data_IF_308393351137
#
_entry.id   IF_308393351137
#
_cell.length_a   1.000
_cell.length_b   1.000
_cell.length_c   1.000
_cell.angle_alpha   90.00
_cell.angle_beta   90.00
_cell.angle_gamma   90.00
#
_symmetry.space_group_name_H-M   'P 1'
#
loop_
_entity.id
_entity.type
_entity.pdbx_description
1 polymer ?
#
# COMPACT_ATOMS: atom_id res chain seq x y z
N UNK A 1 -11.52 -13.34 1.11
CA UNK A 1 -10.50 -12.39 1.82
C UNK A 1 -9.90 -13.23 3.07
N UNK A 2 -9.04 -12.17 3.75
CA UNK A 2 -8.10 -12.49 4.64
C UNK A 2 -8.61 -13.72 5.93
N UNK A 3 -9.80 -13.77 6.39
CA UNK A 3 -10.84 -14.65 7.18
C UNK A 3 -10.87 -16.15 6.66
N UNK A 4 -10.44 -16.09 5.52
CA UNK A 4 -10.74 -17.36 4.25
C UNK A 4 -9.66 -18.11 4.27
N UNK A 5 -8.16 -17.40 4.99
CA UNK A 5 -7.11 -18.25 5.01
C UNK A 5 -7.26 -19.20 6.04
N UNK A 6 -7.70 -18.92 7.20
CA UNK A 6 -7.82 -20.31 8.05
C UNK A 6 -9.16 -19.53 8.80
N UNK A 7 -9.67 -20.38 9.91
CA UNK A 7 -10.29 -20.28 10.85
C UNK A 7 -9.73 -20.02 12.26
N UNK A 8 -9.97 -18.57 12.51
CA UNK A 8 -8.92 -17.91 13.77
C UNK A 8 -10.10 -17.50 14.57
N UNK A 9 -10.17 -18.05 16.49
CA UNK A 9 -9.96 -17.74 17.22
C UNK A 9 -10.14 -16.07 17.79
N UNK A 10 -10.80 -15.53 18.31
CA UNK A 10 -10.51 -13.96 19.18
C UNK A 10 -9.34 -13.96 19.32
N UNK A 11 -8.63 -15.03 20.10
CA UNK A 11 -7.45 -14.92 21.00
C UNK A 11 -6.12 -15.29 19.46
N UNK A 12 -6.77 -16.24 18.72
CA UNK A 12 -5.63 -16.30 17.86
C UNK A 12 -5.10 -14.86 16.87
N UNK A 13 -6.43 -14.32 16.42
CA UNK A 13 -6.36 -13.35 15.40
C UNK A 13 -5.71 -11.93 16.14
N UNK A 14 -6.05 -11.97 17.29
CA UNK A 14 -5.08 -10.44 18.08
C UNK A 14 -3.77 -11.20 18.18
N UNK A 15 -3.11 -11.88 18.55
CA UNK A 15 -1.58 -12.89 17.91
C UNK A 15 -1.13 -12.47 16.83
N UNK A 16 -2.02 -12.39 15.60
CA UNK A 16 -1.66 -12.49 14.22
C UNK A 16 -1.85 -11.17 14.21
N UNK A 17 -2.41 -9.99 14.50
CA UNK A 17 -2.72 -8.63 14.29
C UNK A 17 -1.40 -8.25 15.28
N UNK A 18 -1.54 -8.70 16.28
CA UNK A 18 -0.19 -7.51 17.05
C UNK A 18 1.13 -8.53 16.31
N UNK A 19 1.71 -9.72 16.42
CA UNK A 19 2.59 -10.26 15.57
C UNK A 19 3.62 -9.36 14.33
N UNK A 20 1.91 -9.28 13.51
CA UNK A 20 2.34 -8.18 12.00
C UNK A 20 2.54 -6.90 12.41
N UNK A 21 1.78 -6.01 13.45
CA UNK A 21 2.00 -4.52 14.20
C UNK A 21 3.92 -4.62 14.86
N UNK A 22 4.09 -5.71 15.19
CA UNK A 22 5.67 -5.77 15.92
C UNK A 22 6.50 -5.43 14.45
N UNK A 23 6.46 -6.13 13.79
CA UNK A 23 7.19 -6.23 12.38
C UNK A 23 7.06 -5.12 11.66
N UNK A 24 5.39 -4.79 11.16
CA UNK A 24 5.90 -3.55 10.34
C UNK A 24 6.36 -1.90 11.14
N UNK A 25 6.01 -2.15 12.38
CA UNK A 25 6.92 -1.18 13.06
C UNK A 25 8.05 -1.19 13.29
N UNK A 26 8.85 -2.47 13.19
CA UNK A 26 10.21 -2.20 13.11
C UNK A 26 10.70 -1.91 11.95
N UNK A 27 10.26 -2.44 10.80
CA UNK A 27 10.83 -1.97 9.75
C UNK A 27 10.58 -0.63 8.93
N UNK A 28 9.37 -0.57 9.78
CA UNK A 28 8.98 1.45 9.29
C UNK A 28 10.15 2.10 9.88
N UNK A 29 10.67 1.99 10.97
CA UNK A 29 11.32 2.54 12.11
C UNK A 29 12.59 2.83 11.46
N UNK A 30 13.19 1.96 10.55
CA UNK A 30 14.22 1.38 9.34
C UNK A 30 14.16 2.12 8.27
N UNK A 31 12.49 3.01 8.35
CA UNK A 31 12.35 3.52 6.39
C UNK A 31 12.35 2.81 5.61
N UNK A 32 11.65 0.99 5.63
CA UNK A 32 11.71 0.40 4.83
C UNK A 32 10.08 0.17 3.97
N UNK A 33 9.95 0.49 3.27
CA UNK A 33 8.26 0.40 2.77
C UNK A 33 7.82 -1.10 2.70
N UNK A 34 6.99 -1.66 3.53
CA UNK A 34 6.92 -2.97 3.70
C UNK A 34 5.22 -2.98 3.95
N UNK A 35 4.90 -4.22 3.49
CA UNK A 35 3.30 -4.29 3.23
C UNK A 35 2.67 -5.17 4.32
N UNK A 36 2.01 -4.14 5.18
CA UNK A 36 0.89 -3.78 6.26
C UNK A 36 -0.06 -6.12 5.89
N UNK A 37 -0.55 -5.94 4.60
CA UNK A 37 -1.25 -7.18 4.57
C UNK A 37 -0.64 -8.49 4.25
N UNK A 38 0.83 -8.48 3.92
CA UNK A 38 1.66 -9.22 3.94
C UNK A 38 1.95 -10.07 5.24
N UNK A 39 2.22 -8.80 6.06
CA UNK A 39 2.53 -9.25 7.33
C UNK A 39 1.16 -9.66 8.21
N UNK A 40 0.01 -9.52 8.12
CA UNK A 40 -1.26 -10.19 8.68
C UNK A 40 -1.06 -11.14 7.76
N UNK A 41 -1.26 -11.54 6.85
CA UNK A 41 -1.37 -12.87 6.13
C UNK A 41 -0.69 -13.62 6.70
N UNK A 42 0.97 -13.52 6.27
CA UNK A 42 1.97 -14.38 6.93
C UNK A 42 1.39 -14.77 8.39
N UNK A 43 1.25 -13.77 9.35
CA UNK A 43 1.16 -14.11 10.75
C UNK A 43 -0.52 -15.37 10.72
N UNK A 44 -1.59 -14.94 10.02
CA UNK A 44 -2.69 -15.93 9.86
C UNK A 44 -1.88 -17.59 9.75
N UNK A 45 -0.86 -17.07 8.34
CA UNK A 45 -0.75 -18.59 8.14
C UNK A 45 0.58 -18.90 8.80
N UNK A 46 1.04 -18.62 9.62
CA UNK A 46 1.89 -19.36 10.43
C UNK A 46 0.55 -20.09 11.85
N UNK A 47 -0.24 -19.51 12.28
CA UNK A 47 -0.86 -20.06 13.36
C UNK A 47 -1.93 -21.24 12.45
N UNK A 48 -2.22 -20.95 11.52
CA UNK A 48 -3.09 -21.93 10.52
C UNK A 48 -2.17 -23.17 10.51
N UNK A 49 -0.86 -23.25 10.44
CA UNK A 49 0.25 -24.10 9.86
C UNK A 49 0.40 -24.96 11.20
N UNK A 50 0.31 -24.19 12.29
CA UNK A 50 0.47 -24.87 13.56
C UNK A 50 -1.50 -25.88 13.75
N UNK A 51 -2.16 -24.67 13.49
CA UNK A 51 -3.61 -25.75 14.13
C UNK A 51 -4.04 -26.84 12.84
N UNK A 52 -3.09 -26.57 11.44
CA UNK A 52 -3.26 -27.84 10.70
C UNK A 52 -4.59 -27.23 9.71
N UNK A 53 -5.43 -26.04 9.73
CA UNK A 53 -5.78 -25.66 8.74
C UNK A 53 -5.66 -24.33 7.58
N UNK A 54 -4.82 -24.09 6.91
CA UNK A 54 -4.36 -23.24 6.00
C UNK A 54 -5.01 -24.10 4.09
N UNK A 55 -6.06 -22.60 3.48
CA UNK A 55 -6.33 -22.64 2.41
C UNK A 55 -5.62 -22.21 1.70
N UNK A 56 -4.51 -23.30 0.85
CA UNK A 56 -3.60 -23.15 -0.27
C UNK A 56 -4.12 -22.51 -1.24
N UNK A 57 -5.12 -22.52 -1.67
CA UNK A 57 -5.44 -22.00 -3.33
C UNK A 57 -6.25 -20.27 -2.80
N UNK A 58 -5.93 -19.82 -1.55
CA UNK A 58 -6.55 -18.67 -1.27
C UNK A 58 -4.89 -18.08 -0.74
N UNK A 59 -4.20 -18.48 -0.56
CA UNK A 59 -2.38 -18.34 -0.66
C UNK A 59 -1.88 -17.96 -1.33
N UNK A 60 -2.03 -18.76 -2.68
CA UNK A 60 -2.29 -18.67 -4.66
C UNK A 60 -2.25 -17.29 -4.72
N UNK A 61 -3.70 -17.21 -4.45
CA UNK A 61 -4.60 -16.34 -5.32
C UNK A 61 -3.94 -14.61 -4.53
N UNK A 62 -3.60 -14.66 -3.29
CA UNK A 62 -2.96 -13.79 -2.69
C UNK A 62 -1.55 -13.76 -3.28
N UNK A 63 -0.84 -14.07 -3.24
CA UNK A 63 0.36 -14.52 -3.85
C UNK A 63 0.36 -13.63 -4.90
N UNK A 64 -0.15 -14.49 -6.30
CA UNK A 64 -0.68 -13.75 -7.91
C UNK A 64 -0.45 -12.25 -7.69
N UNK A 65 -1.93 -11.80 -6.57
CA UNK A 65 -2.28 -10.50 -6.22
C UNK A 65 -0.92 -9.28 -6.28
N UNK A 66 0.17 -9.70 -5.24
CA UNK A 66 1.25 -9.03 -4.61
C UNK A 66 2.18 -8.80 -5.93
N UNK A 67 1.92 -9.85 -6.56
CA UNK A 67 2.87 -10.04 -7.97
C UNK A 67 2.11 -8.66 -8.55
N UNK A 68 1.00 -8.75 -8.61
CA UNK A 68 0.35 -8.01 -10.02
C UNK A 68 0.48 -6.74 -9.38
N UNK A 69 0.22 -6.12 -7.64
CA UNK A 69 -0.23 -5.38 -7.47
C UNK A 69 1.18 -4.02 -8.33
N UNK A 70 2.30 -4.04 -7.76
CA UNK A 70 3.35 -3.13 -8.01
C UNK A 70 3.15 -3.27 -9.87
N UNK A 71 2.87 -3.98 -10.49
CA UNK A 71 2.53 -4.29 -11.98
C UNK A 71 1.40 -2.61 -12.61
N UNK A 72 0.37 -3.47 -11.43
CA UNK A 72 -0.85 -2.08 -11.64
C UNK A 72 -0.17 -1.01 -11.57
N UNK A 73 0.09 -0.70 -10.31
CA UNK A 73 1.16 0.78 -9.66
C UNK A 73 1.44 1.13 -11.09
N UNK A 74 2.46 0.42 -11.71
CA UNK A 74 3.31 1.13 -12.65
C UNK A 74 2.49 1.33 -14.04
N UNK A 75 1.66 0.31 -14.24
CA UNK A 75 0.68 0.69 -15.37
C UNK A 75 -0.25 1.92 -15.41
N UNK A 76 -0.89 1.51 -13.85
CA UNK A 76 -2.13 3.29 -13.94
C UNK A 76 -1.39 4.09 -13.45
N UNK A 77 0.15 4.36 -13.41
CA UNK A 77 1.32 5.60 -12.68
C UNK A 77 1.53 6.05 -14.08
N UNK A 78 2.15 4.86 -15.06
CA UNK A 78 2.66 5.40 -16.24
C UNK A 78 1.93 5.87 -17.67
N UNK A 79 0.14 5.33 -17.34
CA UNK A 79 -1.13 6.00 -18.27
C UNK A 79 -1.66 7.12 -17.87
N UNK A 80 -1.65 7.25 -16.40
CA UNK A 80 -2.23 8.89 -15.77
C UNK A 80 -1.36 9.42 -16.14
N UNK A 81 0.00 9.47 -16.35
CA UNK A 81 0.75 10.94 -16.41
C UNK A 81 1.00 10.66 -18.08
N UNK A 82 0.95 9.79 -18.76
CA UNK A 82 1.02 10.22 -20.45
C UNK A 82 -0.44 10.89 -20.38
N UNK A 83 -1.84 10.50 -20.01
CA UNK A 83 -2.97 11.21 -20.33
C UNK A 83 -3.07 12.37 -19.48
N UNK A 84 -2.82 12.64 -18.48
CA UNK A 84 -2.80 14.19 -17.34
C UNK A 84 -1.94 15.39 -17.97
N UNK A 85 -0.78 14.70 -18.27
CA UNK A 85 0.42 15.69 -18.80
C UNK A 85 0.02 16.76 -19.92
N UNK A 86 -0.54 15.89 -20.81
CA UNK A 86 -1.32 16.96 -22.05
C UNK A 86 -2.08 18.13 -21.60
N UNK A 87 -3.21 18.16 -20.91
CA UNK A 87 -3.46 19.38 -20.42
C UNK A 87 -3.48 20.01 -19.40
N UNK A 88 -1.91 19.32 -18.68
CA UNK A 88 -0.97 19.92 -17.88
C UNK A 88 -0.16 20.94 -18.33
N UNK A 89 0.91 20.19 -19.53
CA UNK A 89 1.34 21.05 -20.24
C UNK A 89 1.05 22.06 -20.97
N UNK A 90 -0.24 22.25 -21.72
CA UNK A 90 -0.81 23.30 -21.81
C UNK A 90 -0.78 24.85 -21.25
N UNK A 91 -0.98 24.71 -19.66
CA UNK A 91 -0.92 25.41 -19.00
C UNK A 91 0.26 26.71 -19.61
N UNK A 92 0.06 27.39 -19.82
CA UNK A 92 1.04 28.73 -19.61
C UNK A 92 1.59 29.19 -18.78
N UNK A 93 0.39 29.88 -17.62
CA UNK A 93 0.78 30.67 -15.90
C UNK A 93 1.23 29.39 -15.35
N UNK A 94 2.36 29.94 -14.60
CA UNK A 94 2.84 29.27 -13.44
C UNK A 94 1.70 29.29 -11.96
N UNK A 95 1.28 30.36 -11.90
CA UNK A 95 0.02 31.30 -10.94
C UNK A 95 -0.94 29.46 -10.69
N UNK A 96 -1.56 29.48 -12.47
CA UNK A 96 -2.15 28.45 -12.17
C UNK A 96 -1.90 27.00 -12.19
N UNK A 97 -0.94 27.04 -12.92
CA UNK A 97 -0.04 25.16 -12.65
C UNK A 97 -0.26 24.91 -11.26
N UNK A 98 0.32 25.88 -10.34
CA UNK A 98 0.57 26.11 -8.71
C UNK A 98 -0.53 25.42 -8.31
N UNK A 99 -1.55 26.32 -8.64
CA UNK A 99 -3.00 26.12 -8.10
C UNK A 99 -3.45 25.25 -8.26
N UNK A 100 -2.88 24.48 -9.42
CA UNK A 100 -3.89 23.48 -10.29
C UNK A 100 -3.53 22.39 -9.37
N UNK A 101 -2.03 21.86 -9.43
CA UNK A 101 -1.56 21.21 -8.42
C UNK A 101 -1.95 20.92 -6.99
N UNK A 102 -2.23 22.11 -6.41
CA UNK A 102 -2.91 22.17 -5.09
C UNK A 102 -3.75 21.76 -4.84
N UNK A 103 -4.94 22.13 -5.58
CA UNK A 103 -6.41 21.54 -5.43
C UNK A 103 -6.12 20.07 -5.96
N UNK A 104 -5.65 19.51 -7.39
CA UNK A 104 -4.93 17.85 -7.24
C UNK A 104 -4.41 17.24 -6.07
N UNK A 105 -4.04 17.60 -5.42
CA UNK A 105 -3.63 17.14 -4.19
C UNK A 105 -4.21 17.16 -3.35
N UNK A 106 -5.14 17.72 -3.16
CA UNK A 106 -6.48 17.19 -1.97
C UNK A 106 -7.58 16.34 -2.50
N UNK A 107 -7.72 16.75 -3.82
CA UNK A 107 -8.68 15.64 -4.30
C UNK A 107 -8.04 14.04 -4.30
N UNK A 108 -7.09 14.20 -5.18
CA UNK A 108 -6.50 12.84 -5.23
C UNK A 108 -5.35 12.23 -3.70
N UNK A 109 -5.14 13.02 -2.66
CA UNK A 109 -5.04 12.58 -1.52
C UNK A 109 -6.39 12.30 -0.71
N UNK A 110 -7.40 12.97 -1.05
CA UNK A 110 -8.21 11.98 -0.71
C UNK A 110 -9.03 10.80 -1.16
N UNK A 111 -8.93 10.76 -2.18
CA UNK A 111 -9.32 9.34 -2.97
C UNK A 111 -8.06 8.17 -2.59
N UNK A 112 -6.79 8.41 -2.47
CA UNK A 112 -5.74 7.49 -1.87
C UNK A 112 -6.22 7.43 -0.33
N UNK A 113 -6.54 8.30 0.69
CA UNK A 113 -6.70 8.04 1.81
C UNK A 113 -7.84 7.30 1.94
N UNK A 114 -9.02 7.36 0.94
CA UNK A 114 -9.98 6.39 1.04
C UNK A 114 -9.79 4.80 -0.05
N UNK A 115 -9.09 5.12 -0.25
CA UNK A 115 -8.47 3.78 -0.87
C UNK A 115 -7.52 2.77 -0.35
N UNK A 116 -6.96 3.55 0.50
CA UNK A 116 -6.14 2.82 1.99
C UNK A 116 -6.90 2.30 2.63
N UNK A 117 -7.90 3.61 2.97
CA UNK A 117 -8.87 2.84 4.20
C UNK A 117 -9.72 1.88 3.97
N UNK A 118 -10.16 1.40 2.30
CA UNK A 118 -10.92 0.44 2.30
C UNK A 118 -10.13 -0.84 2.18
N UNK A 119 -9.00 -0.80 1.70
CA UNK A 119 -8.02 -2.25 1.76
C UNK A 119 -7.46 -1.96 3.19
N UNK A 120 -6.64 -0.89 3.88
CA UNK A 120 -5.79 -1.48 4.98
C UNK A 120 -6.75 -1.56 6.63
N UNK A 121 -7.37 -0.60 6.54
CA UNK A 121 -8.96 -0.58 7.78
C UNK A 121 -9.34 -2.39 7.60
N UNK A 122 -9.88 -2.18 6.54
CA UNK A 122 -10.76 -3.63 6.11
C UNK A 122 -9.31 -4.53 6.92
N UNK A 123 -8.34 -5.25 6.54
CA UNK A 123 -7.58 -6.04 6.56
C UNK A 123 -6.68 -5.63 8.09
N UNK A 124 -7.04 -4.87 9.00
CA UNK A 124 -6.37 -5.19 10.38
C UNK A 124 -7.76 -5.46 11.31
N UNK A 125 -9.06 -4.37 10.77
CA UNK A 125 -10.00 -4.29 11.29
C UNK A 125 -11.23 -5.18 11.57
N UNK A 126 -11.27 -6.53 10.50
CA UNK A 126 -12.20 -7.09 9.91
C UNK A 126 -12.10 -8.45 10.60
N UNK A 127 -11.40 -8.83 10.98
CA UNK A 127 -11.30 -9.87 12.36
C UNK A 127 -12.46 -9.24 13.48
N UNK A 128 -12.54 -8.19 14.07
CA UNK A 128 -12.86 -7.30 14.81
C UNK A 128 -14.40 -7.38 14.42
N UNK A 129 -14.72 -7.04 13.31
CA UNK A 129 -16.10 -6.73 13.17
C UNK A 129 -17.37 -7.11 13.64
N UNK A 130 -17.18 -8.28 13.45
CA UNK A 130 -18.43 -9.53 14.16
C UNK A 130 -18.50 -8.88 15.23
N UNK A 131 -17.63 -8.52 16.18
CA UNK A 131 -18.08 -8.31 17.30
C UNK A 131 -18.03 -6.56 17.78
N UNK A 132 -17.48 -5.40 17.53
CA UNK A 132 -17.66 -4.63 18.06
C UNK A 132 -18.08 -3.76 17.09
N UNK A 133 -19.14 -4.52 15.80
CA UNK A 133 -19.28 -3.94 14.88
C UNK A 133 -18.69 -3.08 14.05
N UNK A 134 -19.06 -3.20 12.25
CA UNK A 134 -18.31 -2.69 11.36
C UNK A 134 -17.73 -1.01 11.46
N UNK A 135 -18.65 -0.39 11.92
CA UNK A 135 -18.82 0.88 11.78
C UNK A 135 -17.75 1.40 12.87
N UNK A 136 -17.68 0.67 13.95
CA UNK A 136 -16.72 1.20 15.00
C UNK A 136 -15.64 0.39 14.66
N UNK A 137 -15.17 -0.33 14.34
CA UNK A 137 -14.44 -0.87 13.85
C UNK A 137 -13.30 -0.15 12.26
N UNK A 138 -14.39 0.49 11.63
CA UNK A 138 -13.63 1.16 10.72
C UNK A 138 -13.13 2.58 11.46
N UNK A 139 -14.28 2.97 12.55
CA UNK A 139 -13.51 4.37 13.17
C UNK A 139 -12.43 4.28 13.55
N UNK A 140 -11.82 3.34 14.40
CA UNK A 140 -11.18 2.48 15.35
C UNK A 140 -9.89 2.50 14.48
N UNK A 141 -9.79 1.67 13.44
CA UNK A 141 -8.82 1.68 12.31
C UNK A 141 -8.74 3.00 11.85
N UNK A 142 -9.50 3.79 11.15
CA UNK A 142 -9.13 5.07 10.41
C UNK A 142 -8.28 5.78 11.49
N UNK A 143 -8.82 5.75 12.71
CA UNK A 143 -7.67 7.00 13.61
C UNK A 143 -6.33 6.26 13.87
N UNK A 144 -6.27 5.21 14.05
CA UNK A 144 -5.47 4.80 14.46
C UNK A 144 -3.87 4.71 13.31
N UNK A 145 -4.73 4.29 11.68
CA UNK A 145 -3.68 4.79 10.69
C UNK A 145 -3.62 6.30 11.01
N UNK A 146 -4.45 6.94 10.41
CA UNK A 146 -4.00 8.62 10.78
C UNK A 146 -3.59 8.92 11.86
N UNK A 147 -3.03 8.30 12.90
CA UNK A 147 -2.25 8.93 13.85
C UNK A 147 -0.90 8.06 14.02
N UNK A 148 -0.63 7.12 12.95
CA UNK A 148 0.57 6.06 12.82
C UNK A 148 0.77 7.43 11.33
N UNK A 149 0.32 7.51 10.53
CA UNK A 149 0.41 8.55 9.05
C UNK A 149 1.14 9.94 9.40
N UNK A 150 0.85 10.33 10.50
CA UNK A 150 0.79 11.62 11.24
C UNK A 150 2.21 11.64 12.16
N UNK A 151 2.39 10.73 12.52
CA UNK A 151 3.93 9.88 13.54
C UNK A 151 4.81 9.43 13.35
N UNK A 152 4.76 8.62 12.27
CA UNK A 152 5.99 7.69 11.66
C UNK A 152 5.61 7.92 10.55
N UNK A 153 4.76 7.87 9.67
CA UNK A 153 5.23 7.59 7.90
C UNK A 153 6.96 8.47 7.06
N UNK A 154 7.32 9.60 7.63
CA UNK A 154 8.28 10.52 7.40
C UNK A 154 9.59 9.79 6.81
N UNK A 155 10.42 8.58 7.00
CA UNK A 155 11.08 8.49 6.70
C UNK A 155 10.74 6.92 5.41
N UNK A 156 9.65 6.38 5.46
CA UNK A 156 9.64 5.87 4.49
C UNK A 156 8.25 6.63 3.52
N UNK A 157 7.92 7.73 3.66
CA UNK A 157 7.60 8.80 2.65
C UNK A 157 8.91 9.12 2.04
N UNK A 158 9.99 9.69 2.59
CA UNK A 158 11.09 10.28 2.11
C UNK A 158 12.08 8.77 1.03
N UNK A 159 12.05 7.69 1.73
CA UNK A 159 12.45 6.41 1.03
C UNK A 159 12.04 6.08 -0.43
N UNK A 160 10.21 6.38 -0.57
CA UNK A 160 9.82 6.02 -1.78
C UNK A 160 9.78 7.73 -2.31
N UNK A 161 9.50 8.39 -2.09
CA UNK A 161 9.76 9.61 -3.12
C UNK A 161 10.53 10.40 -3.34
N UNK A 162 11.92 9.98 -2.89
CA UNK A 162 13.07 10.71 -3.53
C UNK A 162 14.31 9.60 -3.56
N UNK A 163 13.91 8.50 -2.89
CA UNK A 163 15.46 7.29 -2.94
C UNK A 163 14.95 6.93 -4.51
N UNK A 164 13.76 6.18 -4.91
CA UNK A 164 13.71 5.23 -5.99
C UNK A 164 13.73 6.25 -7.60
N UNK A 165 12.98 7.27 -7.40
CA UNK A 165 13.23 8.17 -8.49
C UNK A 165 12.97 9.60 -8.30
N UNK A 166 13.41 10.31 -8.25
CA UNK A 166 13.42 11.94 -8.59
C UNK A 166 12.22 12.31 -9.31
N UNK A 167 11.11 12.56 -8.49
CA UNK A 167 10.02 13.20 -9.17
C UNK A 167 9.53 14.69 -8.84
N UNK A 168 9.51 15.49 -9.63
CA UNK A 168 8.42 16.61 -9.42
C UNK A 168 7.12 16.16 -8.77
N UNK A 169 6.37 17.35 -8.48
CA UNK A 169 5.16 17.49 -7.76
C UNK A 169 4.11 16.96 -8.75
N UNK A 170 4.05 17.28 -10.01
CA UNK A 170 3.30 16.58 -10.86
C UNK A 170 3.52 15.00 -11.11
N UNK A 171 4.42 14.46 -10.83
CA UNK A 171 4.64 13.46 -11.42
C UNK A 171 4.59 12.39 -10.10
N UNK A 172 4.58 13.08 -8.89
CA UNK A 172 4.82 12.22 -7.53
C UNK A 172 3.30 12.22 -7.56
N UNK A 173 2.20 13.50 -7.45
CA UNK A 173 0.75 13.44 -7.58
C UNK A 173 -0.07 12.20 -8.13
N UNK A 174 0.66 12.12 -9.56
CA UNK A 174 0.38 11.02 -10.35
C UNK A 174 0.59 10.00 -10.20
N UNK A 175 1.94 9.42 -9.31
CA UNK A 175 1.92 7.95 -8.74
C UNK A 175 1.00 7.41 -7.58
N UNK A 176 1.03 8.74 -6.80
CA UNK A 176 -0.54 8.27 -5.46
C UNK A 176 -1.76 8.34 -6.64
N UNK A 177 -1.93 8.89 -7.19
CA UNK A 177 -3.35 8.33 -8.16
C UNK A 177 -3.41 7.07 -8.86
N UNK A 178 -2.24 6.91 -9.71
CA UNK A 178 -2.22 5.46 -9.89
C UNK A 178 -1.99 4.26 -8.65
N UNK A 179 -1.34 4.32 -7.40
CA UNK A 179 -1.06 3.63 -6.72
C UNK A 179 -3.00 3.10 -5.88
N UNK A 180 -3.66 4.53 -5.84
CA UNK A 180 -4.52 4.99 -5.46
C UNK A 180 -6.35 3.55 -6.41
N UNK A 181 -5.83 3.97 -7.64
CA UNK A 181 -6.50 3.42 -8.70
C UNK A 181 -6.25 1.71 -8.76
N UNK A 182 -5.03 1.35 -8.62
CA UNK A 182 -4.75 -0.18 -8.42
C UNK A 182 -5.26 -0.58 -7.00
N UNK A 183 -4.89 -0.03 -5.76
CA UNK A 183 -6.04 -0.30 -4.61
C UNK A 183 -7.13 -0.76 -4.72
N UNK A 184 -7.92 0.57 -5.02
CA UNK A 184 -9.07 0.40 -4.88
C UNK A 184 -9.53 -0.66 -5.94
N UNK A 185 -8.80 -1.07 -7.52
CA UNK A 185 -9.71 -2.04 -7.99
C UNK A 185 -9.44 -3.50 -7.51
N UNK A 186 -8.24 -3.56 -6.42
CA UNK A 186 -8.05 -5.11 -5.80
C UNK A 186 -8.75 -4.60 -4.01
N UNK A 187 -9.57 -3.65 -4.02
CA UNK A 187 -10.05 -3.17 -3.05
C UNK A 187 -12.06 -3.84 -2.90
N UNK A 188 -12.08 -3.80 -4.78
CA UNK A 188 -13.79 -4.03 -4.87
C UNK A 188 -13.64 -5.39 -5.07
N UNK A 189 -12.42 -6.00 -5.31
CA UNK A 189 -12.43 -7.29 -5.78
C UNK A 189 -12.12 -8.53 -4.71
N UNK A 190 -12.19 -7.65 -3.14
CA UNK A 190 -12.01 -7.88 -2.03
C UNK A 190 -10.48 -9.08 -1.71
N UNK A 191 -9.93 -8.33 -2.60
CA UNK A 191 -8.48 -8.73 -2.25
C UNK A 191 -7.54 -8.25 -1.43
N UNK A 192 -6.77 -8.38 -0.35
CA UNK A 192 -6.04 -7.54 -0.03
C UNK A 192 -4.75 -7.31 -0.58
N UNK A 193 -4.33 -6.16 -0.92
CA UNK A 193 -3.04 -6.10 -1.03
C UNK A 193 -2.08 -4.99 -0.81
N UNK A 194 -0.93 -4.82 -1.42
CA UNK A 194 0.50 -3.71 -0.49
C UNK A 194 0.01 -2.53 -1.27
N UNK A 195 -0.25 -1.37 -0.63
CA UNK A 195 -0.02 -0.23 -0.71
C UNK A 195 1.30 0.51 -0.82
N UNK A 196 2.15 -0.47 -0.43
CA UNK A 196 3.33 -0.14 -0.44
C UNK A 196 3.84 -0.61 -1.57
N UNK A 197 3.33 -1.88 -2.52
CA UNK A 197 3.70 -2.13 -3.38
C UNK A 197 3.10 -1.61 -5.16
N UNK A 198 2.00 -1.31 -4.85
CA UNK A 198 1.16 -0.26 -5.44
C UNK A 198 2.08 1.39 -5.68
N UNK A 199 2.66 2.01 -4.69
CA UNK A 199 2.86 2.86 -4.65
C UNK A 199 4.38 3.22 -5.63
N UNK A 200 5.27 1.86 -4.89
CA UNK A 200 6.55 1.74 -5.71
C UNK A 200 6.03 1.82 -7.40
N UNK A 201 5.29 0.75 -7.43
CA UNK A 201 5.39 0.20 -8.82
C UNK A 201 5.01 1.91 -9.81
N UNK A 202 3.65 2.62 -9.01
CA UNK A 202 3.37 4.11 -9.30
C UNK A 202 4.40 5.10 -9.82
N UNK A 203 5.38 5.09 -9.14
CA UNK A 203 6.20 6.11 -8.60
C UNK A 203 7.45 5.53 -10.12
N UNK A 204 7.36 4.52 -10.02
CA UNK A 204 8.35 3.60 -11.41
C UNK A 204 7.89 3.98 -12.66
N UNK A 205 5.88 3.69 -12.68
CA UNK A 205 5.70 4.23 -13.79
C UNK A 205 5.13 5.29 -14.41
N UNK A 206 4.96 6.35 -13.18
CA UNK A 206 5.25 7.80 -13.50
C UNK A 206 6.78 8.31 -13.95
N UNK A 207 7.15 7.99 -13.20
CA UNK A 207 9.20 8.44 -13.52
C UNK A 207 9.38 7.85 -14.81
N UNK A 208 9.27 6.83 -15.62
CA UNK A 208 9.24 6.28 -16.87
C UNK A 208 8.53 6.98 -17.87
N UNK A 209 7.31 7.86 -17.17
CA UNK A 209 6.45 8.15 -18.78
C UNK A 209 7.05 9.40 -18.68
N UNK A 210 7.80 10.20 -17.37
CA UNK A 210 8.55 11.60 -17.60
C UNK A 210 9.30 11.89 -18.57
N UNK A 211 10.42 10.31 -18.55
CA UNK A 211 11.54 9.71 -19.08
C UNK A 211 12.72 10.13 -18.24
N UNK A 212 12.45 10.11 -16.89
CA UNK A 212 13.34 9.63 -15.59
C UNK A 212 14.21 8.47 -15.40
N UNK A 213 15.01 8.36 -15.04
CA UNK A 213 15.78 6.83 -15.16
C UNK A 213 15.74 6.53 -13.22
N UNK A 214 15.92 5.37 -13.17
CA UNK A 214 16.35 4.92 -11.64
C UNK A 214 17.19 6.02 -11.31
N UNK A 215 17.43 6.19 -9.30
CA UNK A 215 18.24 7.06 -9.22
C UNK A 215 18.93 6.32 -8.29
N UNK A 216 18.35 5.24 -7.94
CA UNK A 216 19.11 4.70 -7.03
C UNK A 216 18.63 2.65 -6.97
N UNK A 217 19.32 2.07 -7.88
CA UNK A 217 18.75 0.80 -8.42
C UNK A 217 19.22 -0.12 -6.61
N UNK A 218 19.95 0.36 -6.03
CA UNK A 218 20.34 -0.67 -4.55
C UNK A 218 18.93 -0.27 -3.83
N UNK A 219 18.41 0.38 -3.59
CA UNK A 219 17.36 1.25 -2.89
C UNK A 219 16.32 0.18 -3.14
N UNK A 220 15.73 0.04 -4.84
CA UNK A 220 14.96 -0.78 -4.76
C UNK A 220 15.60 -2.14 -4.79
N UNK A 221 16.33 -2.48 -4.81
CA UNK A 221 16.41 -3.77 -4.58
C UNK A 221 16.37 -4.37 -3.27
N UNK A 222 16.76 -3.43 -2.55
CA UNK A 222 16.44 -3.33 -0.97
C UNK A 222 15.21 -3.61 -0.71
N UNK A 223 14.40 -2.78 -1.37
CA UNK A 223 13.15 -2.66 -1.11
C UNK A 223 12.38 -4.53 -1.32
N UNK A 224 12.51 -4.76 -2.58
CA UNK A 224 12.11 -5.60 -3.33
C UNK A 224 12.69 -7.16 -2.08
N UNK A 225 13.49 -7.14 -1.55
CA UNK A 225 14.14 -8.23 -1.01
C UNK A 225 13.29 -7.96 0.51
N UNK A 226 13.11 -6.81 0.76
CA UNK A 226 12.62 -6.53 2.24
C UNK A 226 10.32 -7.38 2.20
N UNK A 227 10.54 -7.11 1.09
CA UNK A 227 9.37 -7.58 0.73
C UNK A 227 9.29 -9.32 0.48
N UNK A 228 10.30 -9.61 0.14
CA UNK A 228 10.75 -11.19 -0.16
C UNK A 228 10.76 -11.92 1.68
N UNK A 229 11.70 -10.78 2.02
CA UNK A 229 12.21 -11.63 3.56
C UNK A 229 11.02 -11.69 4.77
N UNK A 230 10.10 -10.36 4.30
CA UNK A 230 8.81 -10.06 5.11
C UNK A 230 7.76 -11.39 5.83
N UNK A 231 8.12 -12.54 4.32
CA UNK A 231 7.01 -13.26 4.40
C UNK A 231 7.71 -14.50 5.16
N UNK A 232 9.22 -15.00 5.50
CA UNK A 232 9.90 -15.30 5.80
C UNK A 232 10.22 -15.20 7.79
N UNK A 233 10.11 -13.80 7.86
CA UNK A 233 10.36 -13.46 9.32
C UNK A 233 9.51 -13.87 10.36
N UNK A 234 8.62 -14.27 9.84
CA UNK A 234 6.77 -14.50 10.99
C UNK A 234 6.81 -16.30 10.98
N UNK A 235 7.69 -17.04 10.63
CA UNK A 235 7.20 -18.15 11.06
C UNK A 235 8.37 -18.75 12.43
#
# INVERSE_FOLDING_TARGET
TISNVTTQSMISGSISVFSAAVTVTIMTYFGVPVSSSQAIVGSIMAIGLIEGGVNWAIILKLILAWVGTPIGGMIFGFISYKILSIPFNKIKSIYIKERSIQIATLIIGAYGAYSLGANNVANITGVFAGTIGVSTAALVGGLAISFGVLTYSYKVMMTVGKQIIELDYFSALIAVLGESITVWIYALLGIPVSTSQAIVGAVIGAGYARGSRLANKKVLLKILSAWVNTRFQLV
#
